data_IF_933422773497
#
_entry.id   IF_933422773497
#
_cell.length_a   1.000
_cell.length_b   1.000
_cell.length_c   1.000
_cell.angle_alpha   90.00
_cell.angle_beta   90.00
_cell.angle_gamma   90.00
#
_symmetry.space_group_name_H-M   'P 1'
#
loop_
_entity.id
_entity.type
_entity.pdbx_description
1 polymer ?
#
# COMPACT_ATOMS: atom_id res chain seq x y z
N UNK A 1 -16.99 -17.44 2.41
CA UNK A 1 -15.90 -17.90 1.69
C UNK A 1 -15.50 -16.21 0.80
N UNK A 2 -16.38 -16.11 0.19
CA UNK A 2 -16.38 -14.67 -0.91
C UNK A 2 -16.04 -13.06 -0.09
N UNK A 3 -17.47 -13.58 1.16
CA UNK A 3 -17.24 -12.55 2.67
C UNK A 3 -15.98 -12.14 2.95
N UNK A 4 -15.14 -13.12 3.06
CA UNK A 4 -13.60 -12.70 4.20
C UNK A 4 -12.96 -12.32 2.52
N UNK A 5 -13.10 -13.01 1.33
CA UNK A 5 -12.20 -12.57 0.26
C UNK A 5 -12.51 -11.02 0.34
N UNK A 6 -13.50 -10.74 0.39
CA UNK A 6 -14.34 -9.47 0.24
C UNK A 6 -13.21 -8.37 1.46
N UNK A 7 -13.46 -8.93 2.15
CA UNK A 7 -12.89 -8.56 3.68
C UNK A 7 -11.30 -8.05 3.58
N UNK A 8 -10.55 -9.24 3.16
CA UNK A 8 -9.03 -9.24 3.06
C UNK A 8 -8.53 -8.33 1.81
N UNK A 9 -9.64 -8.41 0.59
CA UNK A 9 -9.64 -7.12 -0.55
C UNK A 9 -9.60 -5.91 -0.01
N UNK A 10 -10.62 -5.29 0.82
CA UNK A 10 -11.06 -3.97 0.85
C UNK A 10 -9.80 -3.54 2.09
N UNK A 11 -9.26 -4.47 3.30
CA UNK A 11 -8.23 -4.18 4.12
C UNK A 11 -6.77 -3.97 3.27
N UNK A 12 -6.54 -4.67 2.22
CA UNK A 12 -5.72 -4.69 1.64
C UNK A 12 -6.01 -3.48 0.41
N UNK A 13 -6.98 -3.31 0.18
CA UNK A 13 -7.43 -1.51 -0.88
C UNK A 13 -7.35 -2.01 -2.27
N UNK A 14 -6.80 -3.06 -2.44
CA UNK A 14 -6.17 -3.23 -4.43
C UNK A 14 -7.00 -4.10 -5.00
N UNK A 15 -8.82 -3.89 -4.55
CA UNK A 15 -9.67 -4.62 -5.77
C UNK A 15 -10.45 -3.75 -6.03
N UNK A 16 -10.36 -3.19 -7.47
CA UNK A 16 -12.32 -2.81 -8.02
C UNK A 16 -13.07 -4.36 -7.83
N UNK A 17 -13.98 -4.13 -7.06
CA UNK A 17 -14.66 -5.42 -6.67
C UNK A 17 -15.75 -4.65 -7.91
N UNK A 18 -15.53 -6.11 -9.12
CA UNK A 18 -16.80 -5.87 -10.06
C UNK A 18 -17.29 -7.25 -9.52
N UNK A 19 -18.42 -6.85 -8.06
CA UNK A 19 -19.54 -7.58 -8.15
C UNK A 19 -20.90 -7.11 -8.38
N UNK A 20 -21.53 -8.25 -9.50
CA UNK A 20 -22.59 -7.67 -10.57
C UNK A 20 -23.82 -8.63 -9.37
N UNK A 21 -23.35 -9.36 -7.66
CA UNK A 21 -24.55 -9.89 -7.11
C UNK A 21 -24.03 -9.91 -5.52
N UNK A 22 -24.32 -9.04 -4.77
CA UNK A 22 -23.88 -9.46 -3.21
C UNK A 22 -25.17 -10.17 -2.84
N UNK A 23 -25.12 -11.38 -2.32
CA UNK A 23 -25.73 -11.82 -1.50
C UNK A 23 -25.41 -12.03 -0.26
N UNK A 24 -25.76 -11.64 0.93
CA UNK A 24 -25.65 -11.69 2.52
C UNK A 24 -25.87 -13.24 2.80
N UNK A 25 -25.13 -14.36 3.17
CA UNK A 25 -25.60 -15.59 3.70
C UNK A 25 -24.72 -15.60 4.96
N UNK A 26 -25.43 -15.32 6.19
CA UNK A 26 -25.31 -16.23 7.38
C UNK A 26 -24.24 -17.11 7.59
N UNK A 27 -23.97 -17.09 8.88
CA UNK A 27 -23.53 -17.99 10.02
C UNK A 27 -23.06 -19.61 9.95
N UNK A 28 -21.96 -19.97 9.63
CA UNK A 28 -21.24 -20.79 8.87
C UNK A 28 -20.29 -21.80 10.80
N UNK A 29 -20.95 -22.67 11.03
CA UNK A 29 -20.63 -23.83 11.82
C UNK A 29 -19.22 -23.90 12.42
N UNK A 30 -18.16 -23.80 13.58
CA UNK A 30 -16.89 -24.13 13.96
C UNK A 30 -16.04 -24.80 13.07
N UNK A 31 -16.52 -26.17 12.84
CA UNK A 31 -15.76 -26.91 11.63
C UNK A 31 -15.73 -26.90 10.36
N UNK A 32 -16.98 -26.02 9.58
CA UNK A 32 -16.34 -25.40 8.27
C UNK A 32 -16.05 -24.92 8.66
N UNK A 33 -15.73 -23.55 9.46
CA UNK A 33 -14.68 -22.65 9.17
C UNK A 33 -12.98 -22.71 9.25
N UNK A 34 -13.03 -23.46 10.07
CA UNK A 34 -11.75 -24.71 10.26
C UNK A 34 -11.54 -25.42 9.14
N UNK A 35 -12.00 -25.99 8.45
CA UNK A 35 -11.51 -26.46 7.22
C UNK A 35 -11.67 -25.39 6.08
N UNK A 36 -12.14 -24.54 6.34
CA UNK A 36 -11.98 -23.02 5.48
C UNK A 36 -11.17 -22.36 6.29
N UNK A 37 -10.45 -22.14 6.48
CA UNK A 37 -8.63 -21.41 7.14
C UNK A 37 -8.02 -22.71 6.73
N UNK A 38 -7.59 -24.26 6.52
CA UNK A 38 -6.89 -24.56 6.01
C UNK A 38 -6.98 -24.66 4.91
N UNK A 39 -8.02 -24.13 4.22
CA UNK A 39 -7.97 -24.63 2.30
C UNK A 39 -7.74 -23.02 2.11
N UNK A 40 -8.07 -21.92 2.73
CA UNK A 40 -6.68 -20.43 2.68
C UNK A 40 -5.88 -20.54 2.98
N UNK A 41 -5.19 -21.15 3.97
CA UNK A 41 -3.65 -21.54 3.76
C UNK A 41 -3.11 -22.23 2.56
N UNK A 42 -3.67 -23.16 2.14
CA UNK A 42 -3.28 -24.20 0.83
C UNK A 42 -3.30 -23.13 -0.66
N UNK A 43 -4.03 -22.57 -0.58
CA UNK A 43 -4.30 -21.29 -1.55
C UNK A 43 -3.23 -20.25 -1.42
N UNK A 44 -3.26 -19.73 -0.47
CA UNK A 44 -1.75 -18.61 -0.18
C UNK A 44 -0.66 -19.58 -0.94
N UNK A 45 -0.47 -20.71 -0.54
CA UNK A 45 0.87 -21.59 -0.80
C UNK A 45 0.93 -21.70 -1.94
N UNK A 46 0.17 -22.06 -3.42
CA UNK A 46 -0.06 -22.10 -4.87
C UNK A 46 -0.03 -21.52 -5.53
N UNK A 47 -0.89 -19.74 -5.33
CA UNK A 47 -1.52 -18.94 -6.24
C UNK A 47 -0.01 -17.87 -6.11
N UNK A 48 0.97 -17.75 -5.56
CA UNK A 48 2.36 -16.96 -6.04
C UNK A 48 2.73 -17.69 -6.66
N UNK A 49 2.84 -19.16 -6.83
CA UNK A 49 3.62 -20.27 -8.09
C UNK A 49 2.51 -20.10 -9.31
N UNK A 50 1.12 -19.84 -9.18
CA UNK A 50 0.70 -19.28 -10.63
C UNK A 50 0.83 -17.75 -10.86
N UNK A 51 1.33 -16.96 -10.67
CA UNK A 51 1.61 -15.26 -10.47
C UNK A 51 0.66 -14.26 -9.98
N UNK A 52 -0.18 -15.06 -9.32
CA UNK A 52 -1.32 -14.50 -8.49
C UNK A 52 -1.14 -14.16 -6.89
N UNK A 53 -0.38 -12.72 -7.40
CA UNK A 53 0.98 -12.32 -5.91
C UNK A 53 -0.43 -11.47 -4.90
N UNK A 54 -1.39 -11.19 -5.29
CA UNK A 54 -2.27 -10.75 -4.30
C UNK A 54 -2.98 -11.18 -3.11
N UNK A 55 -2.57 -12.43 -2.88
CA UNK A 55 -2.80 -13.35 -1.42
C UNK A 55 -1.55 -13.71 -0.88
N UNK A 56 -0.59 -12.87 -1.36
CA UNK A 56 0.86 -13.00 -0.26
C UNK A 56 0.14 -12.17 0.97
N UNK A 57 -0.18 -12.75 2.02
CA UNK A 57 0.09 -11.76 3.04
C UNK A 57 1.04 -10.65 3.38
N UNK A 58 0.71 -9.41 2.73
CA UNK A 58 1.16 -7.85 2.66
C UNK A 58 1.60 -7.67 4.30
N UNK A 59 2.91 -7.35 3.93
CA UNK A 59 3.45 -7.35 5.38
C UNK A 59 3.14 -5.31 5.82
N UNK A 60 1.94 -5.26 5.66
CA UNK A 60 1.99 -3.75 6.05
C UNK A 60 2.47 -3.15 7.43
N UNK A 61 3.17 -1.80 6.96
CA UNK A 61 4.09 -1.56 8.16
C UNK A 61 3.70 -1.74 9.35
N UNK A 62 2.41 -1.16 9.68
CA UNK A 62 2.14 -1.16 11.03
C UNK A 62 1.83 -2.40 11.33
N UNK A 63 1.27 -3.46 10.90
CA UNK A 63 1.46 -5.11 11.66
C UNK A 63 3.44 -5.55 11.54
N UNK A 64 4.34 -4.92 10.84
CA UNK A 64 5.72 -5.48 11.30
C UNK A 64 5.99 -4.57 12.94
N UNK A 65 5.14 -3.62 12.78
CA UNK A 65 5.29 -2.89 14.08
C UNK A 65 4.78 -3.43 15.82
N UNK A 66 4.20 -4.60 15.55
CA UNK A 66 3.12 -5.14 16.34
C UNK A 66 4.19 -6.72 16.88
N UNK A 67 4.63 -6.90 16.08
CA UNK A 67 5.66 -7.99 16.02
C UNK A 67 7.15 -7.65 17.09
N UNK A 68 7.58 -7.14 16.70
CA UNK A 68 8.79 -6.52 16.73
C UNK A 68 9.43 -5.35 17.72
N UNK A 69 9.08 -5.09 18.64
CA UNK A 69 9.24 -4.74 20.02
C UNK A 69 11.08 -5.30 20.95
N UNK A 70 11.64 -5.76 19.93
CA UNK A 70 13.00 -5.55 20.67
C UNK A 70 14.09 -5.82 19.48
N UNK A 71 14.22 -5.53 18.52
CA UNK A 71 15.47 -5.59 17.43
C UNK A 71 15.05 -4.64 16.32
N UNK A 72 14.92 -3.23 16.43
CA UNK A 72 14.52 -2.38 15.41
C UNK A 72 16.38 -2.37 14.41
N UNK A 73 16.06 -3.35 13.48
CA UNK A 73 17.23 -3.23 12.59
C UNK A 73 17.49 -1.90 11.68
N UNK A 74 18.78 -1.40 12.15
CA UNK A 74 18.92 0.48 11.45
C UNK A 74 18.31 0.20 9.99
N UNK A 75 18.45 -0.74 9.17
CA UNK A 75 18.37 -0.82 7.75
C UNK A 75 16.50 -0.41 7.38
N UNK A 76 16.13 -0.71 8.50
CA UNK A 76 14.83 -0.27 8.29
C UNK A 76 13.92 1.46 8.59
N UNK A 77 15.06 1.51 9.38
CA UNK A 77 14.59 3.57 9.70
C UNK A 77 15.47 4.05 8.10
N UNK A 78 16.63 3.41 7.57
CA UNK A 78 16.94 3.96 6.29
C UNK A 78 15.96 3.71 4.86
N UNK A 79 14.76 3.14 5.06
CA UNK A 79 13.74 2.87 4.32
C UNK A 79 12.69 3.61 4.22
N UNK A 80 13.20 5.08 5.57
CA UNK A 80 12.02 5.72 5.79
C UNK A 80 11.80 6.87 4.56
N UNK A 81 10.89 7.18 3.77
CA UNK A 81 10.53 8.83 3.01
C UNK A 81 9.27 9.54 3.35
N UNK A 82 9.51 10.70 2.53
CA UNK A 82 8.88 11.66 2.67
C UNK A 82 8.76 12.67 1.38
N UNK A 83 7.63 13.20 0.98
CA UNK A 83 6.77 13.90 0.16
C UNK A 83 6.24 15.37 0.76
N UNK A 84 7.18 16.43 0.59
CA UNK A 84 6.60 17.37 1.11
C UNK A 84 6.67 18.34 0.36
N UNK A 85 5.20 18.72 0.08
CA UNK A 85 4.81 20.16 -0.90
C UNK A 85 4.11 21.30 -0.08
N UNK A 86 3.53 22.42 -0.15
CA UNK A 86 2.56 23.40 0.35
C UNK A 86 1.21 22.53 0.19
N UNK A 87 1.14 22.54 1.73
CA UNK A 87 -0.47 21.50 1.99
C UNK A 87 -0.70 20.10 2.35
N UNK A 88 0.94 19.33 1.91
CA UNK A 88 0.75 18.23 1.71
C UNK A 88 2.36 17.51 2.88
N UNK A 89 1.97 16.85 3.56
CA UNK A 89 2.69 15.91 4.65
C UNK A 89 2.55 14.44 4.09
N UNK A 90 3.70 13.70 3.96
CA UNK A 90 3.10 12.32 2.92
C UNK A 90 4.51 11.56 3.68
N UNK A 91 3.98 10.42 3.97
CA UNK A 91 5.15 8.81 4.74
C UNK A 91 5.16 7.84 3.90
N UNK A 92 6.37 7.68 3.74
CA UNK A 92 6.17 6.03 2.95
C UNK A 92 7.16 5.47 3.68
N UNK A 93 7.26 3.89 3.18
CA UNK A 93 8.35 3.21 3.53
C UNK A 93 8.11 2.01 2.78
N UNK A 94 9.92 1.52 2.45
CA UNK A 94 10.16 0.57 1.23
C UNK A 94 10.28 -0.80 2.50
N UNK A 95 9.53 -1.75 1.58
CA UNK A 95 9.51 -2.87 2.59
C UNK A 95 9.97 -3.88 1.36
N UNK A 96 11.03 -5.25 1.63
CA UNK A 96 10.89 -6.20 0.65
C UNK A 96 11.15 -5.52 -1.21
N UNK A 97 11.23 -4.20 -1.16
CA UNK A 97 11.64 -3.01 -2.32
C UNK A 97 9.58 -3.00 -2.86
N UNK A 98 8.77 -3.32 -1.97
CA UNK A 98 7.56 -2.55 -2.15
C UNK A 98 7.48 -1.09 -1.69
N UNK A 99 6.41 -0.47 -2.23
CA UNK A 99 6.48 1.30 -1.41
C UNK A 99 5.13 1.00 -0.97
N UNK A 100 5.09 1.51 0.36
CA UNK A 100 3.90 1.51 1.40
C UNK A 100 3.89 3.00 1.39
N UNK A 101 2.52 3.37 1.14
CA UNK A 101 2.63 5.26 1.73
C UNK A 101 1.54 4.87 2.84
N UNK A 102 2.22 5.47 4.04
CA UNK A 102 1.62 5.30 5.18
C UNK A 102 0.31 5.76 5.84
N UNK A 103 0.15 5.56 6.74
CA UNK A 103 -1.51 5.95 7.66
C UNK A 103 -0.92 7.15 8.12
N UNK A 104 -1.80 8.06 7.96
CA UNK A 104 -2.00 9.71 8.27
C UNK A 104 -0.79 10.21 7.03
N UNK A 105 -1.13 9.80 6.38
CA UNK A 105 -0.19 10.71 4.90
C UNK A 105 -1.01 11.27 4.67
N UNK A 106 -0.79 12.86 4.12
CA UNK A 106 -1.57 13.75 3.59
C UNK A 106 -1.84 13.73 2.15
N UNK A 107 -3.02 14.16 1.56
CA UNK A 107 -3.08 13.87 -0.03
C UNK A 107 -4.02 15.48 -0.15
N UNK A 108 -3.17 16.42 -1.15
CA UNK A 108 -3.73 17.52 -1.57
C UNK A 108 -5.56 17.26 -2.24
N UNK A 109 -6.32 18.19 -1.94
CA UNK A 109 -7.14 18.20 -1.77
C UNK A 109 -7.87 17.95 -3.03
N UNK A 110 -7.10 19.42 -4.33
CA UNK A 110 -7.61 19.82 -5.50
C UNK A 110 -6.41 19.37 -6.60
N UNK A 111 -7.00 18.63 -7.06
CA UNK A 111 -6.46 18.25 -8.85
C UNK A 111 -6.37 18.96 -9.96
N UNK A 112 -5.07 19.23 -9.82
CA UNK A 112 -4.42 20.11 -11.12
C UNK A 112 -4.57 19.38 -12.92
N UNK A 113 -4.49 18.09 -12.92
CA UNK A 113 -4.68 17.00 -13.80
C UNK A 113 -5.23 15.88 -13.90
N UNK A 114 -6.39 16.30 -13.76
CA UNK A 114 -8.27 15.57 -13.85
C UNK A 114 -8.05 14.14 -14.59
N UNK A 115 -7.00 14.28 -16.02
CA UNK A 115 -7.59 13.43 -16.69
C UNK A 115 -6.30 12.43 -17.23
N UNK A 116 -5.27 12.92 -16.19
CA UNK A 116 -3.67 11.96 -15.68
C UNK A 116 -4.87 10.15 -15.29
N UNK A 117 -4.33 9.22 -15.87
CA UNK A 117 -4.93 7.58 -14.80
C UNK A 117 -4.79 7.31 -13.70
N UNK A 118 -3.76 7.79 -13.15
CA UNK A 118 -4.15 8.11 -12.01
C UNK A 118 -5.18 8.93 -10.83
N UNK A 119 -5.62 10.15 -11.54
CA UNK A 119 -6.24 10.81 -10.34
C UNK A 119 -7.86 10.54 -11.46
N UNK A 120 -7.85 9.97 -12.74
CA UNK A 120 -9.29 9.53 -13.16
C UNK A 120 -9.49 8.13 -12.59
N UNK A 121 -8.98 7.33 -12.16
CA UNK A 121 -8.89 5.87 -12.16
C UNK A 121 -8.86 5.37 -10.72
N UNK A 122 -7.05 5.65 -9.98
CA UNK A 122 -7.17 5.25 -9.13
C UNK A 122 -7.46 6.43 -7.48
N UNK A 123 -6.95 7.16 -7.63
CA UNK A 123 -7.48 8.11 -6.55
C UNK A 123 -9.22 8.28 -6.13
N UNK A 124 -9.96 7.72 -7.04
CA UNK A 124 -11.27 8.13 -6.87
C UNK A 124 -11.62 6.57 -6.21
N UNK A 125 -11.02 5.31 -6.68
CA UNK A 125 -11.28 4.16 -6.04
C UNK A 125 -10.50 4.46 -4.67
N UNK A 126 -9.52 4.90 -3.60
CA UNK A 126 -9.10 5.08 -2.95
C UNK A 126 -10.23 5.98 -2.02
N UNK A 127 -10.76 6.68 -2.75
CA UNK A 127 -11.84 7.79 -1.91
C UNK A 127 -12.80 6.80 -1.36
N UNK A 128 -13.58 5.59 -2.33
CA UNK A 128 -14.41 5.19 -2.37
C UNK A 128 -14.79 3.70 -1.81
N UNK A 129 -13.85 3.31 -1.28
CA UNK A 129 -12.71 2.15 -0.43
C UNK A 129 -12.56 2.73 0.97
N UNK A 130 -12.73 4.21 0.98
CA UNK A 130 -12.04 4.15 2.54
C UNK A 130 -10.48 4.54 2.60
N UNK A 131 -9.75 4.18 1.74
CA UNK A 131 -8.48 4.25 1.81
C UNK A 131 -7.55 5.61 1.95
N UNK A 132 -8.48 6.62 1.85
CA UNK A 132 -8.06 7.93 1.32
C UNK A 132 -9.60 8.42 2.50
N UNK A 133 -9.38 9.01 3.51
CA UNK A 133 -10.65 9.87 3.89
C UNK A 133 -10.68 11.21 2.92
N UNK A 134 -12.16 11.44 2.09
CA UNK A 134 -12.64 12.32 1.34
C UNK A 134 -13.06 13.64 2.32
N UNK A 135 -13.28 13.31 3.85
CA UNK A 135 -13.24 14.93 4.47
C UNK A 135 -12.26 15.45 4.83
N UNK A 136 -11.33 14.81 4.73
CA UNK A 136 -9.46 15.42 5.42
C UNK A 136 -8.80 14.95 4.89
N UNK A 137 -9.05 14.32 3.58
CA UNK A 137 -7.40 13.79 2.78
C UNK A 137 -6.27 13.39 3.08
N UNK A 138 -6.50 12.31 4.48
CA UNK A 138 -5.33 11.62 4.77
C UNK A 138 -5.82 10.22 4.40
N UNK A 139 -4.43 9.15 4.11
CA UNK A 139 -4.63 7.55 4.37
C UNK A 139 -5.08 7.47 5.86
N UNK A 140 -5.93 6.59 5.44
CA UNK A 140 -6.71 5.85 6.78
C UNK A 140 -5.82 4.74 7.08
N UNK A 141 -5.03 4.12 6.48
CA UNK A 141 -4.29 2.52 6.69
C UNK A 141 -3.39 2.96 5.42
N UNK A 142 -2.34 1.92 6.05
CA UNK A 142 -1.01 1.89 5.01
C UNK A 142 -1.39 0.70 3.42
N UNK A 143 -0.73 1.79 2.32
CA UNK A 143 -1.48 1.20 1.26
C UNK A 143 -0.35 1.36 0.17
N UNK A 144 -0.25 -0.03 -0.09
CA UNK A 144 1.29 -0.31 -1.68
C UNK A 144 0.72 0.23 -2.52
N UNK A 145 1.56 0.96 -3.43
CA UNK A 145 1.51 1.28 -4.19
C UNK A 145 2.47 0.88 -5.97
N UNK A 146 1.74 0.49 -6.60
CA UNK A 146 2.69 -0.04 -7.93
C UNK A 146 4.04 0.60 -8.49
N UNK A 147 4.01 1.94 -7.92
CA UNK A 147 5.22 2.95 -7.73
C UNK A 147 5.58 4.10 -6.96
N UNK A 148 6.41 4.51 -6.95
CA UNK A 148 6.90 5.72 -5.89
C UNK A 148 5.74 6.93 -7.16
N UNK A 149 6.04 6.91 -8.06
CA UNK A 149 5.20 8.00 -9.42
C UNK A 149 4.13 7.34 -8.77
N UNK A 150 3.20 6.25 -8.98
CA UNK A 150 2.26 6.78 -8.59
C UNK A 150 1.69 6.72 -7.26
N UNK A 151 2.23 6.81 -5.97
CA UNK A 151 1.60 7.26 -5.26
C UNK A 151 2.22 8.88 -5.06
N UNK A 152 3.03 9.65 -5.60
CA UNK A 152 3.56 10.97 -5.61
C UNK A 152 2.12 11.05 -6.55
N UNK A 153 1.66 10.96 -7.49
CA UNK A 153 0.24 11.36 -8.47
C UNK A 153 -0.19 11.52 -7.72
N UNK A 154 -0.92 10.68 -6.87
CA UNK A 154 -2.15 10.53 -6.32
C UNK A 154 -2.22 11.25 -5.33
N UNK A 155 -1.14 11.63 -4.34
CA UNK A 155 -1.47 12.52 -3.42
C UNK A 155 -1.01 14.11 -3.76
N UNK A 156 -0.10 14.19 -4.71
CA UNK A 156 0.16 15.63 -5.48
C UNK A 156 -0.95 15.73 -6.49
N UNK A 157 -1.75 15.25 -6.84
CA UNK A 157 -2.84 15.45 -7.73
C UNK A 157 -2.49 15.79 -8.81
N UNK A 158 -1.28 15.29 -9.30
CA UNK A 158 -0.65 15.92 -10.48
C UNK A 158 0.46 14.87 -11.05
N UNK A 159 0.79 14.83 -12.63
CA UNK A 159 1.93 13.93 -12.80
C UNK A 159 3.32 14.34 -11.75
N UNK A 160 3.09 13.03 -11.34
CA UNK A 160 4.57 13.20 -10.47
C UNK A 160 5.96 12.28 -11.03
N UNK A 161 7.37 12.65 -10.43
CA UNK A 161 8.24 11.76 -10.99
C UNK A 161 9.04 11.32 -9.55
N UNK A 162 8.29 9.91 -9.19
CA UNK A 162 8.28 10.07 -7.51
C UNK A 162 10.16 9.72 -7.20
N UNK A 163 10.56 8.89 -8.40
CA UNK A 163 11.84 8.61 -8.29
C UNK A 163 12.91 9.85 -7.53
N UNK A 164 12.28 10.90 -7.98
CA UNK A 164 13.05 12.12 -7.24
C UNK A 164 12.36 13.10 -6.62
N UNK A 165 10.88 13.03 -6.41
CA UNK A 165 10.13 13.87 -5.39
C UNK A 165 10.31 13.22 -4.09
N UNK A 166 10.24 11.95 -3.87
CA UNK A 166 10.19 11.29 -2.67
C UNK A 166 11.62 11.42 -1.94
N UNK A 167 12.08 11.87 -0.74
CA UNK A 167 12.69 11.91 -0.11
C UNK A 167 13.49 11.05 1.14
N UNK A 168 14.48 10.87 1.33
CA UNK A 168 15.01 9.78 2.50
C UNK A 168 14.98 10.73 3.77
N UNK A 169 14.36 10.17 4.46
CA UNK A 169 13.99 10.97 5.93
C UNK A 169 15.04 10.90 6.38
N UNK A 170 16.45 9.95 6.19
CA UNK A 170 18.19 10.11 7.18
C UNK A 170 18.82 10.99 6.73
N UNK A 171 18.94 11.17 5.18
CA UNK A 171 20.07 11.78 4.46
C UNK A 171 19.24 12.50 3.43
N UNK A 172 18.11 12.77 3.19
CA UNK A 172 17.64 13.65 2.06
C UNK A 172 17.89 13.22 0.82
N UNK A 173 18.94 12.34 0.61
CA UNK A 173 18.53 11.78 -1.18
C UNK A 173 17.19 11.60 -1.84
N UNK A 174 17.14 11.27 -2.88
CA UNK A 174 16.00 11.08 -3.69
C UNK A 174 15.63 9.43 -3.78
N UNK A 175 14.57 9.38 -3.96
CA UNK A 175 14.23 7.55 -4.08
C UNK A 175 15.26 6.95 -4.89
N UNK A 176 15.44 7.58 -5.95
CA UNK A 176 16.62 6.97 -7.24
C UNK A 176 18.21 6.90 -6.77
N UNK A 177 18.38 7.69 -5.67
CA UNK A 177 20.26 8.01 -5.33
C UNK A 177 20.03 7.02 -4.04
N UNK A 178 18.84 6.59 -3.58
CA UNK A 178 19.26 5.62 -2.72
C UNK A 178 18.92 4.68 -3.17
N UNK A 179 18.35 4.62 -4.10
CA UNK A 179 18.13 2.93 -4.87
C UNK A 179 19.72 2.34 -5.14
N UNK A 180 20.28 3.60 -5.88
CA UNK A 180 21.31 3.23 -6.47
C UNK A 180 22.63 3.11 -5.53
N UNK A 181 22.48 3.85 -4.29
CA UNK A 181 23.83 3.53 -3.30
C UNK A 181 23.17 1.93 -2.98
N UNK A 182 22.47 1.57 -2.71
CA UNK A 182 21.96 0.46 -1.87
C UNK A 182 22.73 -0.92 -3.00
N UNK A 183 22.62 -0.47 -4.21
CA UNK A 183 22.98 -1.34 -5.41
C UNK A 183 24.63 -1.78 -5.71
N UNK A 184 25.19 -0.49 -5.07
CA UNK A 184 26.94 -0.57 -5.22
C UNK A 184 26.96 -0.68 -4.04
N UNK A 185 26.64 -0.56 -2.78
CA UNK A 185 26.80 -1.42 -1.39
C UNK A 185 26.54 -2.93 -1.97
N UNK A 186 26.05 -3.56 -2.33
CA UNK A 186 25.73 -4.94 -2.61
C UNK A 186 26.69 -5.74 -3.32
N UNK A 187 27.54 -4.64 -4.49
CA UNK A 187 28.29 -5.11 -5.64
C UNK A 187 29.77 -5.12 -5.29
N UNK A 188 29.98 -4.97 -4.09
CA UNK A 188 31.65 -5.25 -3.23
C UNK A 188 31.54 -6.37 -2.09
#
# INVERSE_FOLDING_TARGET
MESRLIEIAKKNGQCQLLNGTAHQYSRLPESDTADMEYFLEQIQVVLPVLGYEFLKEMKHPSDVLKVQNKLINPRIEDAIFYLSVKDVDAKAQVIDGEFYVLKGSKVRPDVSQPNHNYMKNLRPVLLANGVIDPNIFEFTQDYLFSSPSAAGAVILGRASNGRKEWKNSSNHLSYEEWQQNQVEQISL
#
